data_IF_496887217668
#
_entry.id   IF_496887217668
#
_cell.length_a   1.000
_cell.length_b   1.000
_cell.length_c   1.000
_cell.angle_alpha   90.00
_cell.angle_beta   90.00
_cell.angle_gamma   90.00
#
_symmetry.space_group_name_H-M   'P 1'
#
loop_
_entity.id
_entity.type
_entity.pdbx_description
1 polymer ?
#
# COMPACT_ATOMS: atom_id res chain seq x y z
N UNK A 1 -22.57 63.10 -40.33
CA UNK A 1 -23.21 62.39 -41.48
C UNK A 1 -22.72 60.85 -41.07
N UNK A 2 -23.28 60.29 -41.53
CA UNK A 2 -22.59 58.90 -41.35
C UNK A 2 -21.95 58.02 -42.03
N UNK A 3 -20.98 57.76 -41.47
CA UNK A 3 -20.08 55.83 -42.07
C UNK A 3 -20.36 54.88 -41.54
N UNK A 4 -21.12 53.93 -41.62
CA UNK A 4 -21.08 52.51 -41.11
C UNK A 4 -20.13 51.96 -41.18
N UNK A 5 -19.42 51.30 -40.17
CA UNK A 5 -18.54 50.18 -39.96
C UNK A 5 -19.07 48.85 -39.87
N UNK A 6 -19.14 48.07 -41.36
CA UNK A 6 -19.55 46.49 -41.11
C UNK A 6 -18.37 45.83 -40.72
N UNK A 7 -18.79 44.98 -39.41
CA UNK A 7 -17.49 43.36 -39.62
C UNK A 7 -18.40 42.62 -39.01
N UNK A 8 -18.29 41.64 -40.18
CA UNK A 8 -18.88 39.97 -40.25
C UNK A 8 -16.82 39.07 -40.01
N UNK A 9 -17.37 38.02 -39.44
CA UNK A 9 -16.49 36.91 -38.36
C UNK A 9 -17.28 36.62 -37.47
N UNK A 10 -17.84 35.70 -37.81
CA UNK A 10 -17.68 33.85 -37.93
C UNK A 10 -16.68 33.02 -36.92
N UNK A 11 -17.57 31.69 -36.46
CA UNK A 11 -16.74 31.30 -36.13
C UNK A 11 -17.25 30.26 -34.86
N UNK A 12 -17.80 28.68 -35.44
CA UNK A 12 -18.28 27.74 -34.52
C UNK A 12 -17.37 27.41 -33.39
N UNK A 13 -17.89 27.32 -32.37
CA UNK A 13 -16.84 26.06 -31.28
C UNK A 13 -17.69 24.84 -31.17
N UNK A 14 -17.53 24.00 -31.15
CA UNK A 14 -17.89 22.64 -31.25
C UNK A 14 -17.19 21.74 -30.14
N UNK A 15 -17.39 21.77 -29.04
CA UNK A 15 -16.14 20.87 -28.15
C UNK A 15 -17.17 19.74 -27.25
N UNK A 16 -17.50 18.49 -28.39
CA UNK A 16 -16.49 17.00 -27.62
C UNK A 16 -16.88 16.84 -26.06
N UNK A 17 -17.89 16.26 -25.97
CA UNK A 17 -18.35 15.19 -25.04
C UNK A 17 -17.63 14.41 -24.89
N UNK A 18 -16.66 13.81 -24.06
CA UNK A 18 -15.49 12.62 -24.17
C UNK A 18 -16.33 11.62 -23.14
N UNK A 19 -17.13 11.13 -23.95
CA UNK A 19 -17.59 9.79 -23.48
C UNK A 19 -16.21 8.57 -22.56
N UNK A 20 -16.48 8.50 -21.25
CA UNK A 20 -15.81 7.96 -20.80
C UNK A 20 -16.29 6.24 -20.96
N UNK A 21 -15.46 6.00 -21.57
CA UNK A 21 -15.28 4.04 -22.13
C UNK A 21 -14.61 3.46 -21.28
N UNK A 22 -15.40 2.76 -20.21
CA UNK A 22 -14.69 1.41 -19.72
C UNK A 22 -14.59 0.19 -20.36
N UNK A 23 -13.58 0.42 -20.64
CA UNK A 23 -13.26 -1.18 -21.80
C UNK A 23 -12.86 -1.97 -20.17
N UNK A 24 -13.77 -3.05 -19.95
CA UNK A 24 -13.26 -4.08 -19.07
C UNK A 24 -12.31 -5.27 -20.06
N UNK A 25 -11.11 -5.35 -19.73
CA UNK A 25 -10.30 -6.46 -19.85
C UNK A 25 -10.12 -7.55 -19.27
N UNK A 26 -9.61 -8.75 -19.63
CA UNK A 26 -9.75 -10.13 -19.22
C UNK A 26 -8.54 -10.53 -18.21
N UNK A 27 -9.83 -10.89 -17.48
CA UNK A 27 -8.85 -11.21 -16.05
C UNK A 27 -7.77 -12.46 -15.41
N UNK A 28 -6.64 -11.35 -15.37
CA UNK A 28 -5.28 -12.33 -15.38
C UNK A 28 -4.96 -11.86 -14.08
N UNK A 29 -5.64 -10.92 -13.37
CA UNK A 29 -5.99 -9.23 -13.13
C UNK A 29 -5.87 -9.18 -11.57
N UNK A 30 -6.32 -9.88 -10.35
CA UNK A 30 -6.45 -9.81 -9.19
C UNK A 30 -5.43 -9.09 -8.61
N UNK A 31 -4.28 -9.94 -8.38
CA UNK A 31 -2.72 -9.38 -7.85
C UNK A 31 -2.87 -7.62 -8.40
N UNK A 32 -2.76 -7.43 -9.45
CA UNK A 32 -1.99 -6.32 -10.12
C UNK A 32 -3.28 -5.25 -9.40
N UNK A 33 -4.51 -5.44 -9.12
CA UNK A 33 -5.16 -4.51 -8.32
C UNK A 33 -5.00 -4.43 -7.42
N UNK A 34 -4.71 -5.41 -6.27
CA UNK A 34 -4.50 -5.51 -5.08
C UNK A 34 -3.28 -4.61 -4.76
N UNK A 35 -2.23 -4.92 -5.58
CA UNK A 35 -0.67 -4.05 -5.94
C UNK A 35 -1.20 -2.86 -6.04
N UNK A 36 -1.87 -2.21 -6.92
CA UNK A 36 -2.15 -1.46 -7.54
C UNK A 36 -2.50 -0.03 -6.36
N UNK A 37 -3.68 -0.81 -5.67
CA UNK A 37 -4.72 -0.32 -4.79
C UNK A 37 -3.52 0.15 -3.34
N UNK A 38 -2.88 -1.00 -3.06
CA UNK A 38 -1.97 -0.80 -1.84
C UNK A 38 -0.62 0.46 -2.31
N UNK A 39 -0.77 0.76 -3.59
CA UNK A 39 0.69 1.66 -3.83
C UNK A 39 0.30 3.27 -3.55
N UNK A 40 -1.71 2.95 -4.21
CA UNK A 40 -1.87 4.37 -4.06
C UNK A 40 -2.15 4.68 -2.93
N UNK A 41 -2.63 3.89 -2.12
CA UNK A 41 -2.94 4.31 -0.61
C UNK A 41 -1.49 4.72 0.29
N UNK A 42 -0.27 3.98 -0.15
CA UNK A 42 0.73 4.57 0.53
C UNK A 42 0.83 5.50 0.14
N UNK A 43 0.61 6.44 -1.11
CA UNK A 43 0.72 7.44 -1.59
C UNK A 43 0.14 8.73 -0.62
N UNK A 44 -0.64 8.11 -0.49
CA UNK A 44 -1.56 9.07 0.01
C UNK A 44 -1.51 9.10 2.14
N UNK A 45 -1.07 7.97 2.44
CA UNK A 45 -0.70 8.10 3.82
C UNK A 45 0.58 8.82 3.73
N UNK A 46 1.62 8.66 2.94
CA UNK A 46 3.10 9.30 2.62
C UNK A 46 2.78 11.09 2.71
N UNK A 47 1.83 11.45 1.89
CA UNK A 47 1.29 12.49 1.86
C UNK A 47 0.56 13.47 3.42
N UNK A 48 0.27 12.69 4.27
CA UNK A 48 -0.36 13.04 5.73
C UNK A 48 -1.95 12.69 5.37
N UNK A 49 -2.30 12.23 3.98
CA UNK A 49 -3.97 12.14 3.54
C UNK A 49 -4.71 10.87 4.37
N UNK A 50 -4.48 10.53 5.65
CA UNK A 50 -5.26 9.63 6.29
C UNK A 50 -6.84 9.33 6.35
N UNK A 51 -7.25 10.97 6.04
CA UNK A 51 -8.92 10.27 5.71
C UNK A 51 -9.09 10.00 4.13
N UNK A 52 -8.31 10.37 3.29
CA UNK A 52 -8.21 9.59 2.07
C UNK A 52 -7.88 8.05 2.16
N UNK A 53 -6.88 8.28 2.07
CA UNK A 53 -6.29 6.67 2.59
C UNK A 53 -7.42 5.70 2.91
N UNK A 54 -8.22 6.18 4.05
CA UNK A 54 -8.96 5.70 4.80
C UNK A 54 -10.41 4.94 4.05
N UNK A 55 -10.79 6.02 3.32
CA UNK A 55 -11.63 6.07 2.74
C UNK A 55 -11.23 5.26 0.97
N UNK A 56 -10.20 4.94 0.46
CA UNK A 56 -9.78 4.23 -0.60
C UNK A 56 -9.45 3.37 -0.14
N UNK A 57 -8.40 2.44 1.29
CA UNK A 57 -8.89 1.45 1.72
C UNK A 57 -10.15 0.78 1.78
N UNK A 58 -10.98 1.34 2.26
CA UNK A 58 -12.43 0.26 2.35
C UNK A 58 -13.11 0.64 1.06
N UNK A 59 -12.82 1.40 0.42
CA UNK A 59 -13.49 1.00 -1.07
C UNK A 59 -12.69 -0.40 -1.49
N UNK A 60 -11.24 -0.17 -2.50
CA UNK A 60 -10.32 -1.52 -2.82
C UNK A 60 -10.54 -2.31 -1.38
N UNK A 61 -11.40 -2.49 -0.71
CA UNK A 61 -11.19 -4.02 0.00
C UNK A 61 -12.49 -4.62 -0.36
N UNK A 62 -13.46 -4.17 -0.24
CA UNK A 62 -14.59 -4.23 -0.96
C UNK A 62 -14.24 -5.41 -2.59
N UNK A 63 -13.17 -5.27 -3.41
CA UNK A 63 -12.58 -5.83 -4.46
C UNK A 63 -11.33 -6.69 -3.76
N UNK A 64 -11.12 -6.98 -2.81
CA UNK A 64 -10.58 -7.96 -2.48
C UNK A 64 -11.54 -9.50 -2.15
N UNK A 65 -11.48 -10.71 -2.23
CA UNK A 65 -12.83 -11.43 -1.99
C UNK A 65 -11.45 -12.16 -0.90
N UNK A 66 -10.39 -12.55 -1.05
CA UNK A 66 -9.78 -13.37 0.03
C UNK A 66 -8.70 -12.65 0.56
N UNK A 67 -8.65 -12.45 2.04
CA UNK A 67 -7.63 -12.01 2.00
C UNK A 67 -5.92 -12.36 2.54
N UNK A 68 -6.22 -13.97 1.80
CA UNK A 68 -4.64 -14.07 1.10
C UNK A 68 -4.14 -13.62 -0.23
N UNK A 69 -5.23 -12.66 -0.55
CA UNK A 69 -4.54 -12.30 -1.81
C UNK A 69 -3.86 -10.55 -1.19
N UNK A 70 -3.99 -10.05 -0.57
CA UNK A 70 -3.94 -9.05 0.41
C UNK A 70 -2.34 -9.67 1.13
N UNK A 71 -2.56 -10.36 1.91
CA UNK A 71 -1.16 -11.47 2.15
C UNK A 71 -0.32 -11.54 1.32
N UNK A 72 -0.57 -12.30 -0.14
CA UNK A 72 0.63 -12.21 -0.77
C UNK A 72 1.47 -11.26 -1.48
N UNK A 73 0.62 -9.83 -1.11
CA UNK A 73 1.76 -8.94 -1.20
C UNK A 73 2.82 -9.01 -0.64
N UNK A 74 3.22 -9.22 0.37
CA UNK A 74 4.08 -9.63 1.48
C UNK A 74 5.44 -10.63 0.25
N UNK A 75 5.01 -11.19 -0.05
CA UNK A 75 5.76 -12.31 -0.64
C UNK A 75 6.81 -11.51 -1.70
N UNK A 76 7.76 -12.29 -2.28
CA UNK A 76 9.05 -11.30 -3.39
C UNK A 76 8.26 -11.54 -4.43
N UNK A 77 8.35 -10.17 -5.41
CA UNK A 77 8.04 -9.72 -6.99
C UNK A 77 7.74 -11.07 -7.42
N UNK A 78 8.84 -11.44 -7.37
CA UNK A 78 9.15 -13.11 -8.55
C UNK A 78 7.51 -14.37 -8.26
N UNK A 79 7.07 -13.96 -7.09
CA UNK A 79 5.94 -14.41 -6.59
C UNK A 79 4.54 -13.98 -6.27
N UNK A 80 4.60 -12.69 -7.59
CA UNK A 80 2.94 -12.21 -6.95
C UNK A 80 3.62 -10.60 -6.56
N UNK A 81 4.08 -10.75 -5.51
CA UNK A 81 4.09 -9.67 -4.07
C UNK A 81 4.48 -8.43 -4.91
N UNK A 82 4.55 -7.11 -4.05
CA UNK A 82 4.81 -6.27 -4.11
C UNK A 82 6.90 -5.64 -4.44
N UNK A 83 7.70 -6.57 -3.59
CA UNK A 83 8.87 -6.48 -3.72
C UNK A 83 9.28 -5.17 -2.82
N UNK A 84 10.65 -4.81 -2.49
CA UNK A 84 11.11 -3.47 -1.90
C UNK A 84 11.10 -2.23 -2.32
N UNK A 85 10.27 -1.78 -2.78
CA UNK A 85 10.26 -0.43 -3.14
C UNK A 85 10.05 -0.64 -4.51
N UNK A 86 9.87 0.40 -5.36
CA UNK A 86 9.49 0.42 -6.75
C UNK A 86 10.22 -0.37 -7.64
N UNK A 87 11.53 -0.65 -7.50
CA UNK A 87 12.39 -1.03 -8.70
C UNK A 87 12.78 -2.38 -7.79
N UNK A 88 13.21 -3.15 -8.75
CA UNK A 88 13.63 -4.95 -8.35
C UNK A 88 14.78 -4.70 -7.83
N UNK A 89 14.70 -5.63 -6.12
CA UNK A 89 16.56 -6.17 -5.95
C UNK A 89 17.16 -6.77 -6.79
N UNK A 90 18.30 -6.86 -6.99
CA UNK A 90 19.05 -7.34 -7.99
C UNK A 90 19.24 -8.97 -7.41
N UNK A 91 18.62 -9.17 -6.11
CA UNK A 91 18.99 -10.61 -5.73
C UNK A 91 16.98 -10.84 -5.40
N UNK A 92 16.30 -11.52 -6.55
CA UNK A 92 15.28 -11.59 -6.54
C UNK A 92 14.49 -12.36 -5.50
N UNK A 93 14.98 -13.35 -4.57
CA UNK A 93 14.53 -13.99 -3.86
C UNK A 93 14.77 -12.80 -2.89
N UNK A 94 15.13 -12.13 -2.34
CA UNK A 94 15.23 -10.82 -1.42
C UNK A 94 14.43 -9.77 -1.55
N UNK A 95 14.19 -9.70 -2.79
CA UNK A 95 12.81 -8.75 -3.06
C UNK A 95 11.32 -8.92 -2.83
N UNK A 96 11.17 -9.48 -1.70
CA UNK A 96 9.96 -9.34 -1.08
C UNK A 96 10.04 -9.00 0.28
N UNK A 97 8.95 -7.76 0.78
CA UNK A 97 8.58 -7.69 1.92
C UNK A 97 8.83 -8.30 2.96
N UNK A 98 8.23 -9.64 3.51
CA UNK A 98 8.55 -10.52 4.63
C UNK A 98 10.03 -10.92 4.62
N UNK A 99 10.58 -11.22 3.81
CA UNK A 99 11.98 -11.69 3.51
C UNK A 99 12.85 -10.46 4.10
N UNK A 100 12.65 -9.02 3.45
CA UNK A 100 13.50 -8.00 3.69
C UNK A 100 12.96 -7.75 5.26
N UNK A 101 12.12 -7.63 6.14
CA UNK A 101 11.77 -7.06 7.54
C UNK A 101 12.53 -8.20 8.33
N UNK A 102 12.30 -9.78 7.89
CA UNK A 102 13.02 -10.74 8.40
C UNK A 102 14.54 -10.47 8.70
N UNK A 103 14.80 -10.39 7.64
CA UNK A 103 16.55 -10.21 7.27
C UNK A 103 17.04 -8.81 8.45
N UNK A 104 15.76 -8.01 8.43
CA UNK A 104 16.59 -6.35 8.86
C UNK A 104 16.53 -6.21 10.55
N UNK A 105 15.59 -7.17 11.10
CA UNK A 105 15.15 -7.41 12.21
C UNK A 105 16.17 -8.17 12.84
N UNK A 106 17.39 -8.99 12.10
CA UNK A 106 18.25 -9.66 12.74
C UNK A 106 19.29 -9.03 12.33
N UNK A 107 19.42 -8.52 11.36
CA UNK A 107 20.40 -7.84 11.10
C UNK A 107 20.61 -6.84 9.74
N UNK A 108 21.45 -5.70 10.12
CA UNK A 108 21.41 -4.32 9.09
C UNK A 108 22.77 -3.72 8.64
N UNK A 109 22.84 -4.28 7.14
CA UNK A 109 23.89 -3.82 6.62
C UNK A 109 24.21 -2.49 6.60
N UNK A 110 25.70 -2.75 6.99
CA UNK A 110 25.90 -1.18 6.93
C UNK A 110 25.88 0.32 5.76
N UNK A 111 25.62 -0.36 4.51
CA UNK A 111 25.09 -0.09 3.75
C UNK A 111 23.48 0.44 3.42
N UNK A 112 22.81 -0.14 4.43
CA UNK A 112 21.63 0.21 4.42
C UNK A 112 20.74 1.40 4.06
N UNK A 113 21.59 2.46 4.27
CA UNK A 113 21.10 3.97 4.12
C UNK A 113 21.19 4.48 2.35
N UNK A 114 22.07 3.34 1.26
CA UNK A 114 21.42 3.62 -0.27
C UNK A 114 20.09 2.74 -0.45
N UNK A 115 19.74 2.29 0.67
CA UNK A 115 18.15 1.29 0.12
C UNK A 115 16.93 2.44 1.15
N UNK A 116 17.84 3.72 1.73
CA UNK A 116 16.73 4.30 2.49
C UNK A 116 15.08 4.73 1.98
N UNK A 117 14.90 4.85 0.44
CA UNK A 117 13.94 5.84 0.00
C UNK A 117 13.29 4.24 -0.44
N UNK A 118 13.85 3.01 -0.84
CA UNK A 118 12.80 2.01 -1.19
C UNK A 118 12.50 1.39 0.47
N UNK A 119 12.79 0.87 1.46
CA UNK A 119 12.41 0.92 2.76
C UNK A 119 11.53 1.60 2.84
N UNK A 120 11.85 3.30 2.91
CA UNK A 120 10.44 4.29 3.38
C UNK A 120 9.42 4.01 2.58
N UNK A 121 9.40 3.97 1.16
CA UNK A 121 7.81 4.09 0.37
C UNK A 121 7.35 2.17 1.28
N UNK A 122 8.25 1.52 1.62
CA UNK A 122 7.73 -0.04 1.83
C UNK A 122 6.76 -0.06 3.24
N UNK A 123 7.17 0.71 4.13
CA UNK A 123 6.95 1.12 5.15
C UNK A 123 5.41 1.81 4.94
N UNK A 124 4.92 2.77 4.10
CA UNK A 124 3.87 3.44 3.51
C UNK A 124 2.89 2.00 2.95
N UNK A 125 3.75 1.68 2.14
CA UNK A 125 2.76 -0.17 1.77
C UNK A 125 2.41 -0.94 2.80
N UNK A 126 3.13 -1.03 3.86
CA UNK A 126 3.00 -2.07 4.95
C UNK A 126 1.60 -1.26 5.68
N UNK A 127 1.60 0.35 5.95
CA UNK A 127 0.96 0.75 6.12
C UNK A 127 -0.80 0.43 5.72
N UNK A 128 -0.26 1.13 4.49
CA UNK A 128 -1.65 0.65 3.27
C UNK A 128 -2.01 -0.55 3.51
N UNK A 129 -2.04 -1.54 3.29
CA UNK A 129 -2.08 -3.10 3.35
C UNK A 129 -2.47 -3.30 4.65
N UNK A 130 -1.95 -2.46 6.04
CA UNK A 130 -2.86 -2.19 7.28
C UNK A 130 -4.17 -1.82 7.26
N UNK A 131 -4.24 -1.13 6.81
CA UNK A 131 -5.62 -0.36 6.29
C UNK A 131 -6.63 -0.89 5.49
N UNK A 132 -6.45 -1.66 4.39
CA UNK A 132 -6.96 -2.42 3.83
C UNK A 132 -7.61 -3.70 4.38
N UNK A 133 -6.76 -4.40 5.54
CA UNK A 133 -6.89 -5.25 6.48
C UNK A 133 -7.80 -4.96 7.44
N UNK A 134 -7.23 -3.57 8.02
CA UNK A 134 -8.57 -3.46 8.97
C UNK A 134 -10.31 -3.37 8.70
N UNK A 135 -10.19 -2.99 7.36
CA UNK A 135 -11.22 -2.50 6.16
C UNK A 135 -12.50 -4.45 6.00
N UNK A 136 -11.21 -5.07 6.27
CA UNK A 136 -11.95 -6.32 6.00
C UNK A 136 -12.18 -7.54 7.35
N UNK A 137 -12.37 -6.14 8.45
CA UNK A 137 -13.13 -6.80 9.96
C UNK A 137 -14.11 -7.67 9.57
N UNK A 138 -13.84 -9.17 10.69
CA UNK A 138 -14.92 -9.83 10.48
C UNK A 138 -16.04 -9.54 10.98
N UNK A 139 -17.23 -9.93 10.62
CA UNK A 139 -18.40 -9.20 10.95
C UNK A 139 -19.36 -9.75 12.38
N UNK A 140 -18.98 -10.64 13.00
CA UNK A 140 -18.55 -10.98 14.61
C UNK A 140 -17.65 -11.61 15.03
N UNK A 141 -17.89 -11.13 16.39
CA UNK A 141 -16.60 -12.84 16.77
C UNK A 141 -16.86 -13.85 17.20
N UNK A 142 -15.89 -14.51 17.01
CA UNK A 142 -15.88 -15.82 16.86
C UNK A 142 -14.51 -16.85 17.90
N UNK A 143 -14.82 -16.88 19.24
CA UNK A 143 -14.17 -17.08 19.77
C UNK A 143 -12.83 -16.54 20.40
N UNK A 144 -11.77 -16.63 20.07
CA UNK A 144 -10.43 -15.46 20.56
C UNK A 144 -10.69 -14.53 19.40
N UNK A 145 -10.99 -14.88 18.06
CA UNK A 145 -10.93 -13.66 16.95
C UNK A 145 -12.05 -12.81 17.17
N UNK A 146 -11.86 -11.51 17.84
CA UNK A 146 -13.10 -11.11 18.08
C UNK A 146 -12.49 -9.59 17.51
N UNK A 147 -13.62 -8.94 16.74
CA UNK A 147 -13.53 -7.77 16.39
C UNK A 147 -12.57 -6.29 16.54
N UNK A 148 -12.55 -6.47 17.83
CA UNK A 148 -11.77 -5.90 18.75
C UNK A 148 -10.23 -6.44 18.32
N UNK A 149 -9.93 -7.48 18.51
CA UNK A 149 -8.76 -7.80 18.39
C UNK A 149 -8.08 -7.55 17.14
N UNK A 150 -8.88 -7.72 15.90
CA UNK A 150 -8.49 -7.59 14.40
C UNK A 150 -8.05 -5.94 14.31
N UNK A 151 -9.10 -4.99 14.71
CA UNK A 151 -8.79 -3.36 14.48
C UNK A 151 -7.37 -3.04 15.26
N UNK A 152 -7.63 -3.79 16.77
CA UNK A 152 -6.00 -3.75 17.90
C UNK A 152 -4.59 -3.95 16.78
N UNK A 153 -4.68 -5.36 16.45
CA UNK A 153 -3.52 -5.73 15.45
C UNK A 153 -3.38 -5.03 14.04
N UNK A 154 -4.54 -4.40 13.70
CA UNK A 154 -4.62 -3.88 11.93
C UNK A 154 -3.86 -2.29 12.42
N UNK A 155 -4.23 -1.98 13.53
CA UNK A 155 -3.88 -0.66 14.00
C UNK A 155 -2.52 0.01 14.08
N UNK A 156 -1.98 -1.17 15.15
CA UNK A 156 -0.63 -1.87 15.46
C UNK A 156 0.33 -1.80 14.17
N UNK A 157 -0.20 -2.70 13.41
CA UNK A 157 0.61 -3.27 12.51
C UNK A 157 0.84 -1.64 11.63
N UNK A 158 -0.60 -0.98 11.44
CA UNK A 158 -0.65 0.69 10.63
C UNK A 158 1.08 1.39 11.29
N UNK A 159 0.71 1.62 12.90
CA UNK A 159 1.69 2.26 13.40
C UNK A 159 3.19 1.70 13.06
N UNK A 160 3.15 0.12 13.03
CA UNK A 160 4.62 -0.04 13.14
C UNK A 160 5.07 0.12 11.59
N UNK A 161 4.58 -0.16 10.31
CA UNK A 161 4.97 0.45 9.04
C UNK A 161 5.06 1.79 8.78
N UNK A 162 4.41 2.97 9.49
CA UNK A 162 4.94 4.32 9.61
C UNK A 162 6.07 4.60 10.40
N UNK A 163 6.11 3.85 11.38
CA UNK A 163 7.52 3.73 12.69
C UNK A 163 8.81 3.26 11.22
N UNK A 164 8.77 2.38 10.85
CA UNK A 164 9.40 1.48 9.62
C UNK A 164 9.86 2.82 8.61
N UNK A 165 8.67 3.20 8.13
CA UNK A 165 9.20 4.26 6.93
C UNK A 165 9.97 5.80 7.48
N UNK A 166 9.50 5.83 8.97
CA UNK A 166 10.59 7.08 9.43
C UNK A 166 11.54 7.01 9.45
N UNK A 167 11.64 5.58 10.21
CA UNK A 167 13.35 5.04 10.48
C UNK A 167 13.85 4.50 9.48
N UNK A 168 13.56 4.44 7.91
CA UNK A 168 14.18 4.32 6.76
C UNK A 168 14.23 6.04 6.19
N UNK A 169 13.32 6.64 6.64
CA UNK A 169 13.97 7.75 5.95
C UNK A 169 14.81 8.25 6.62
N UNK A 170 15.06 8.48 8.37
CA UNK A 170 15.68 9.07 9.34
C UNK A 170 17.48 7.92 8.69
N UNK A 171 17.46 7.02 7.86
CA UNK A 171 19.02 6.31 7.61
C UNK A 171 19.19 5.61 8.68
N UNK A 172 18.72 5.87 10.18
CA UNK A 172 19.19 5.15 10.89
C UNK A 172 19.30 3.46 10.97
N UNK A 173 20.09 3.10 11.44
CA UNK A 173 20.30 1.38 11.08
C UNK A 173 19.75 0.78 12.01
N UNK A 174 19.98 1.01 13.74
CA UNK A 174 19.42 0.74 14.32
C UNK A 174 17.85 0.58 14.33
N UNK A 175 17.19 2.10 14.22
CA UNK A 175 16.43 2.13 14.48
C UNK A 175 15.31 1.45 13.36
N UNK A 176 16.17 1.25 12.25
CA UNK A 176 15.59 0.14 10.85
C UNK A 176 14.93 -0.89 11.46
N UNK A 177 16.13 -1.62 12.03
CA UNK A 177 16.75 -3.03 13.07
C UNK A 177 15.16 -3.12 13.83
N UNK A 178 14.74 -2.07 14.48
CA UNK A 178 14.10 -2.09 15.74
C UNK A 178 12.51 -1.89 15.11
N UNK A 179 12.53 -1.08 14.22
CA UNK A 179 10.87 -1.03 13.40
C UNK A 179 10.76 -2.43 12.71
N UNK A 180 12.06 -2.70 12.23
CA UNK A 180 11.43 -4.47 11.24
C UNK A 180 10.99 -5.01 12.23
N UNK A 181 11.97 -5.69 13.46
CA UNK A 181 11.30 -6.23 14.40
C UNK A 181 10.09 -5.91 14.91
N UNK A 182 9.57 -4.62 15.17
CA UNK A 182 8.06 -4.77 15.89
C UNK A 182 7.65 -4.74 14.46
N UNK A 183 7.33 -4.56 12.78
CA UNK A 183 6.59 -5.12 11.69
C UNK A 183 6.00 -6.63 12.46
N UNK A 184 6.96 -7.83 12.46
CA UNK A 184 7.42 -8.70 12.21
C UNK A 184 6.52 -9.57 13.83
N UNK A 185 6.70 -8.90 14.55
CA UNK A 185 6.06 -9.07 15.81
C UNK A 185 4.78 -8.83 15.44
N UNK A 186 3.93 -7.94 14.75
CA UNK A 186 2.43 -7.45 14.65
C UNK A 186 1.85 -8.42 14.04
N UNK A 187 2.78 -8.53 12.68
CA UNK A 187 2.70 -10.11 12.04
C UNK A 187 2.02 -11.34 12.78
N UNK A 188 3.11 -11.63 13.23
CA UNK A 188 3.02 -12.81 14.17
C UNK A 188 1.66 -12.97 15.60
N UNK A 189 1.89 -11.85 15.94
CA UNK A 189 0.59 -11.42 16.87
C UNK A 189 -0.64 -11.52 16.14
N UNK A 190 -1.05 -11.23 15.12
CA UNK A 190 -2.44 -10.89 14.41
C UNK A 190 -2.27 -12.53 14.29
N UNK A 191 -1.47 -13.10 13.28
CA UNK A 191 -1.47 -14.58 13.17
C UNK A 191 -1.76 -15.48 14.01
N UNK A 192 -1.01 -15.30 14.88
CA UNK A 192 -1.34 -16.24 16.08
C UNK A 192 -2.91 -16.61 16.70
N UNK A 193 -3.93 -15.58 16.29
CA UNK A 193 -5.05 -15.54 16.50
C UNK A 193 -5.94 -15.96 15.15
N UNK A 194 -5.24 -15.42 14.45
CA UNK A 194 -6.44 -14.81 13.02
C UNK A 194 -6.22 -15.90 11.92
N UNK A 195 -4.98 -16.22 11.76
CA UNK A 195 -4.59 -17.77 10.99
C UNK A 195 -4.72 -18.83 11.13
N UNK A 196 -5.40 -19.70 9.98
CA UNK A 196 -5.98 -20.77 10.11
C UNK A 196 -5.00 -22.08 9.79
#
# INVERSE_FOLDING_TARGET
MNIKLRFMLAGVAFMAALGFTYASLPIAAAGDKVGAAVKKIGVLIKKGDNAGASKDASAAAKNIEELADLMHMFRPRSKGGLGVGEKPLPNKAKDGIEVMLRDLARDVPSNIGKQAEALEITGYWIAAMADLTHAKAPKKNLGKKTIKAWNDYTTDMRVAGLAFAKAAAGKGGQEIKTAAAKVNASCNNCHSIFKE
#
